data_IF_305839896306
#
_entry.id   IF_305839896306
#
_cell.length_a   1.000
_cell.length_b   1.000
_cell.length_c   1.000
_cell.angle_alpha   90.00
_cell.angle_beta   90.00
_cell.angle_gamma   90.00
#
_symmetry.space_group_name_H-M   'P 1'
#
loop_
_entity.id
_entity.type
_entity.pdbx_description
1 polymer ?
#
# COMPACT_ATOMS: atom_id res chain seq x y z
N UNK A 1 -46.38 14.35 -26.16
CA UNK A 1 -46.52 13.24 -25.53
C UNK A 1 -44.68 13.11 -25.25
N UNK A 2 -44.57 13.71 -24.15
CA UNK A 2 -42.83 13.52 -23.54
C UNK A 2 -42.76 11.78 -23.34
N UNK A 3 -41.56 11.59 -23.67
CA UNK A 3 -41.41 10.05 -23.14
C UNK A 3 -40.27 10.43 -22.36
N UNK A 4 -39.87 10.81 -20.73
CA UNK A 4 -39.43 10.38 -20.34
C UNK A 4 -38.14 9.47 -20.36
N UNK A 5 -37.19 10.05 -20.69
CA UNK A 5 -35.59 9.10 -20.55
C UNK A 5 -35.42 8.69 -19.04
N UNK A 6 -35.71 7.62 -18.75
CA UNK A 6 -35.39 7.38 -17.60
C UNK A 6 -33.98 7.41 -17.09
N UNK A 7 -33.43 8.09 -16.72
CA UNK A 7 -31.77 7.86 -16.14
C UNK A 7 -31.76 6.82 -14.78
N UNK A 8 -31.79 5.91 -15.88
CA UNK A 8 -31.33 4.44 -14.25
C UNK A 8 -29.52 5.18 -13.96
N UNK A 9 -29.32 5.54 -13.24
CA UNK A 9 -28.49 5.74 -11.88
C UNK A 9 -28.23 5.20 -11.41
N UNK A 10 -28.01 3.95 -11.64
CA UNK A 10 -27.51 2.42 -11.25
C UNK A 10 -26.39 2.53 -10.04
N UNK A 11 -26.81 1.19 -8.92
CA UNK A 11 -26.37 1.75 -7.89
C UNK A 11 -24.75 1.07 -8.06
N UNK A 12 -24.05 2.76 -7.01
CA UNK A 12 -22.59 2.86 -6.73
C UNK A 12 -21.85 2.58 -5.91
N UNK A 13 -21.66 0.89 -5.70
CA UNK A 13 -20.88 0.03 -4.27
C UNK A 13 -19.88 0.68 -4.14
N UNK A 14 -19.70 1.39 -2.98
CA UNK A 14 -18.36 1.74 -2.47
C UNK A 14 -17.86 1.63 -1.36
N UNK A 15 -16.84 1.37 -0.47
CA UNK A 15 -16.29 1.12 0.62
C UNK A 15 -14.81 0.85 0.62
N UNK A 16 -14.40 0.89 1.60
CA UNK A 16 -12.98 0.72 2.18
C UNK A 16 -12.97 -0.76 2.33
N UNK A 17 -11.51 -1.13 1.98
CA UNK A 17 -10.95 -2.34 2.13
C UNK A 17 -10.47 -2.42 2.37
N UNK A 18 -9.68 -3.04 3.43
CA UNK A 18 -8.57 -3.65 4.11
C UNK A 18 -7.84 -4.84 3.78
N UNK A 19 -6.27 -4.41 3.67
CA UNK A 19 -5.73 -5.72 3.38
C UNK A 19 -4.70 -5.81 4.56
N UNK A 20 -5.05 -7.51 4.61
CA UNK A 20 -4.67 -7.95 5.84
C UNK A 20 -3.97 -9.45 5.42
N UNK A 21 -2.87 -9.82 5.74
CA UNK A 21 -1.93 -10.38 5.43
C UNK A 21 -0.05 -11.09 6.10
N UNK A 22 0.58 -11.54 6.42
CA UNK A 22 1.47 -11.36 6.59
C UNK A 22 2.88 -10.67 5.87
N UNK A 23 4.03 -10.31 6.14
CA UNK A 23 4.76 -9.55 5.33
C UNK A 23 5.03 -10.25 4.71
N UNK A 24 5.36 -9.30 3.12
CA UNK A 24 6.03 -9.92 1.73
C UNK A 24 5.16 -10.94 1.04
N UNK A 25 3.64 -11.20 1.72
CA UNK A 25 2.20 -12.41 0.88
C UNK A 25 1.95 -11.37 -0.40
N UNK A 26 1.91 -10.32 -0.60
CA UNK A 26 2.14 -9.49 -1.81
C UNK A 26 0.48 -8.36 -2.04
N UNK A 27 0.37 -8.30 -0.98
CA UNK A 27 -0.61 -7.09 -0.32
C UNK A 27 -0.23 -5.78 -1.50
N UNK A 28 0.66 -5.15 -1.17
CA UNK A 28 1.34 -4.15 -2.19
C UNK A 28 1.39 -4.34 -3.29
N UNK A 29 1.97 -5.40 -4.12
CA UNK A 29 1.80 -6.08 -5.57
C UNK A 29 0.48 -6.02 -6.27
N UNK A 30 -0.57 -6.50 -4.98
CA UNK A 30 -1.87 -6.84 -5.26
C UNK A 30 -1.97 -5.13 -5.68
N UNK A 31 -2.47 -4.13 -4.72
CA UNK A 31 -2.75 -2.91 -4.83
C UNK A 31 -2.23 -2.09 -6.13
N UNK A 32 -0.84 -1.96 -6.07
CA UNK A 32 -0.40 -1.60 -7.55
C UNK A 32 -1.27 -2.14 -9.01
N UNK A 33 -1.40 -3.40 -8.72
CA UNK A 33 -1.61 -3.50 -10.23
C UNK A 33 -3.15 -3.41 -10.36
N UNK A 34 -4.15 -4.17 -9.20
CA UNK A 34 -5.27 -3.26 -9.42
C UNK A 34 -5.68 -2.08 -9.47
N UNK A 35 -4.76 -1.20 -9.21
CA UNK A 35 -5.05 0.27 -9.25
C UNK A 35 -4.41 0.75 -10.91
N UNK A 36 -3.40 0.53 -11.39
CA UNK A 36 -3.04 0.47 -12.75
C UNK A 36 -1.73 1.68 -12.55
N UNK A 37 -1.20 1.87 -11.46
CA UNK A 37 -0.42 2.95 -10.54
C UNK A 37 0.26 2.41 -9.60
N UNK A 38 1.75 2.41 -9.49
CA UNK A 38 2.20 2.16 -8.21
C UNK A 38 1.80 2.89 -6.87
N UNK A 39 1.46 2.25 -6.30
CA UNK A 39 0.60 2.83 -4.99
C UNK A 39 1.12 2.47 -3.48
N UNK A 40 1.11 1.34 -3.69
CA UNK A 40 1.97 0.74 -2.59
C UNK A 40 3.72 0.94 -2.91
N UNK A 41 4.59 1.46 -1.86
CA UNK A 41 5.90 0.80 -2.10
C UNK A 41 6.30 -0.87 -1.85
N UNK A 42 6.62 -1.76 -2.99
CA UNK A 42 6.90 -2.94 -3.35
C UNK A 42 8.20 -3.03 -2.83
N UNK A 43 8.60 -3.89 -1.66
CA UNK A 43 10.20 -4.14 -1.60
C UNK A 43 10.00 -5.45 -0.71
N UNK A 44 10.96 -6.31 -1.24
CA UNK A 44 11.30 -7.73 -0.89
C UNK A 44 11.42 -7.54 0.71
N UNK A 45 12.30 -6.78 1.64
CA UNK A 45 12.68 -6.87 2.66
C UNK A 45 11.27 -6.37 3.62
N UNK A 46 11.17 -6.91 4.72
CA UNK A 46 9.88 -6.61 6.21
C UNK A 46 9.99 -5.02 6.24
N UNK A 47 9.29 -4.40 7.08
CA UNK A 47 8.66 -3.45 7.70
C UNK A 47 9.03 -2.21 6.31
N UNK A 48 7.77 -2.27 5.23
CA UNK A 48 8.43 -1.48 4.00
C UNK A 48 7.53 0.00 4.25
N UNK A 49 6.56 -0.48 4.90
CA UNK A 49 4.76 0.71 4.75
C UNK A 49 5.17 1.38 6.28
N UNK A 50 5.63 2.59 6.40
CA UNK A 50 5.54 3.49 7.89
C UNK A 50 3.88 3.98 7.76
N UNK A 51 2.80 4.63 6.60
CA UNK A 51 2.02 4.88 6.30
C UNK A 51 0.95 4.29 6.01
N UNK A 52 -0.28 4.08 6.72
CA UNK A 52 -1.15 4.12 6.14
C UNK A 52 -1.52 4.05 4.51
N UNK A 53 -0.83 3.18 3.41
CA UNK A 53 -1.43 3.78 2.18
C UNK A 53 -2.94 3.49 2.09
N UNK A 54 -3.18 4.93 1.53
CA UNK A 54 -4.75 4.75 0.81
C UNK A 54 -4.25 4.29 -0.46
N UNK A 55 -5.29 3.23 -1.44
CA UNK A 55 -4.89 3.48 -2.84
C UNK A 55 -6.68 3.26 -3.49
N UNK A 56 -6.85 4.34 -3.94
CA UNK A 56 -8.06 4.27 -4.50
C UNK A 56 -8.51 3.65 -6.01
N UNK A 57 -9.34 2.73 -6.04
CA UNK A 57 -9.49 2.29 -7.66
C UNK A 57 -11.15 2.65 -7.65
N UNK A 58 -11.38 3.01 -8.97
CA UNK A 58 -12.63 3.28 -9.75
C UNK A 58 -13.10 2.92 -10.99
N UNK A 59 -14.16 2.16 -11.34
CA UNK A 59 -14.55 2.33 -12.72
C UNK A 59 -16.21 2.55 -12.60
N UNK A 60 -16.72 2.05 -13.09
CA UNK A 60 -18.38 1.98 -13.53
C UNK A 60 -19.05 1.16 -12.46
N UNK A 61 -18.24 1.08 -12.11
CA UNK A 61 -19.07 0.11 -10.59
C UNK A 61 -19.05 0.46 -9.22
N UNK A 62 -18.69 1.59 -9.23
CA UNK A 62 -17.65 2.27 -7.73
C UNK A 62 -16.83 2.77 -7.62
N UNK A 63 -16.60 3.01 -6.14
CA UNK A 63 -14.96 3.15 -5.50
C UNK A 63 -14.60 1.88 -4.34
N UNK A 64 -13.42 1.82 -4.82
CA UNK A 64 -12.94 1.01 -3.39
C UNK A 64 -11.41 1.76 -3.11
N UNK A 65 -12.00 2.13 -1.61
CA UNK A 65 -10.46 2.61 -0.62
C UNK A 65 -10.06 1.26 -0.08
N UNK A 66 -8.70 0.61 -0.87
CA UNK A 66 -7.62 0.49 -0.52
C UNK A 66 -7.33 0.46 0.76
N UNK A 67 -6.63 -0.02 1.76
CA UNK A 67 -6.15 0.54 3.17
C UNK A 67 -4.83 -0.67 4.01
N UNK A 68 -3.56 -0.38 3.71
CA UNK A 68 -2.49 -1.15 3.97
C UNK A 68 -2.35 -0.74 5.69
N UNK A 69 -2.82 -1.92 6.35
CA UNK A 69 -3.20 -1.86 7.56
C UNK A 69 -1.85 -2.24 8.75
N UNK A 70 -0.46 -1.87 8.63
CA UNK A 70 0.28 -2.80 9.15
C UNK A 70 0.63 -1.86 10.49
N UNK A 71 0.18 -0.40 10.65
CA UNK A 71 0.00 -0.10 12.01
C UNK A 71 -0.81 -0.84 12.74
N UNK A 72 -1.79 -1.22 13.02
CA UNK A 72 -2.92 -1.84 13.92
C UNK A 72 -2.55 -3.05 14.14
N UNK A 73 -1.80 -3.99 13.16
CA UNK A 73 -1.16 -4.87 13.77
C UNK A 73 0.16 -5.22 14.03
N UNK A 74 0.90 -4.00 14.32
CA UNK A 74 2.13 -3.50 15.28
C UNK A 74 2.15 -3.49 16.33
N UNK A 75 0.61 -2.48 16.63
CA UNK A 75 0.93 -1.84 18.19
C UNK A 75 -0.25 -3.13 19.18
N UNK A 76 -0.59 -4.04 18.33
CA UNK A 76 -1.07 -5.03 19.46
C UNK A 76 -0.19 -5.94 20.46
N UNK A 77 0.67 -5.62 21.22
CA UNK A 77 1.66 -5.59 21.66
C UNK A 77 1.76 -7.53 21.91
N UNK A 78 0.84 -8.19 21.81
CA UNK A 78 0.74 -9.39 21.74
C UNK A 78 -0.56 -9.98 21.29
N UNK A 79 -0.56 -10.12 20.04
CA UNK A 79 -2.05 -11.35 19.32
C UNK A 79 -2.02 -12.62 19.44
N UNK A 80 -1.12 -13.15 20.17
CA UNK A 80 -1.55 -14.79 20.52
C UNK A 80 -1.82 -14.59 22.15
N UNK A 81 -1.77 -13.93 23.12
CA UNK A 81 -2.03 -13.94 24.01
C UNK A 81 -3.79 -13.17 24.02
N UNK A 82 -4.49 -13.63 24.47
CA UNK A 82 -6.33 -13.81 24.18
C UNK A 82 -6.11 -12.07 24.17
N UNK A 83 -5.65 -10.97 24.81
CA UNK A 83 -5.49 -9.86 24.70
C UNK A 83 -5.22 -8.81 23.65
N UNK A 84 -5.77 -9.52 22.78
CA UNK A 84 -5.92 -8.49 21.54
C UNK A 84 -7.00 -7.58 22.06
N UNK A 85 -7.22 -6.55 22.75
CA UNK A 85 -8.24 -5.68 23.11
C UNK A 85 -9.54 -5.76 22.17
N UNK A 86 -10.70 -6.37 22.01
CA UNK A 86 -11.56 -5.99 21.15
C UNK A 86 -11.92 -4.22 21.29
N UNK A 87 -12.11 -3.90 21.71
CA UNK A 87 -11.53 -2.48 21.98
C UNK A 87 -11.08 -1.54 21.12
N UNK A 88 -9.88 -2.31 20.71
CA UNK A 88 -8.72 -1.96 19.94
C UNK A 88 -8.98 -2.13 18.30
N UNK A 89 -10.10 -2.79 18.10
CA UNK A 89 -10.59 -3.32 16.36
C UNK A 89 -11.48 -2.21 16.45
N UNK A 90 -12.68 -2.13 17.49
CA UNK A 90 -13.82 -1.05 17.09
C UNK A 90 -13.71 -0.14 15.78
N UNK A 91 -12.44 1.03 15.95
CA UNK A 91 -12.82 1.90 14.64
C UNK A 91 -12.67 0.81 13.47
N UNK A 92 -11.71 0.14 13.39
CA UNK A 92 -11.54 -0.71 12.19
C UNK A 92 -13.08 -1.55 11.69
N UNK A 93 -13.50 -2.02 12.80
CA UNK A 93 -14.99 -2.33 12.37
C UNK A 93 -15.93 -1.12 12.21
N UNK A 94 -15.91 -0.24 12.27
CA UNK A 94 -16.37 0.47 11.87
C UNK A 94 -16.56 1.49 10.46
N UNK A 95 -15.07 1.73 10.38
CA UNK A 95 -14.52 2.56 9.27
C UNK A 95 -14.74 1.41 7.93
N UNK A 96 -14.48 0.10 7.79
CA UNK A 96 -13.93 -0.62 7.05
C UNK A 96 -15.11 -1.90 6.62
N UNK A 97 -15.03 -1.74 5.39
CA UNK A 97 -16.52 -2.53 5.05
C UNK A 97 -16.40 -3.76 4.76
N UNK A 98 -14.84 -4.25 3.81
CA UNK A 98 -14.38 -5.36 3.65
C UNK A 98 -12.82 -5.54 4.05
N UNK A 99 -12.38 -6.87 4.45
CA UNK A 99 -11.39 -7.74 4.56
C UNK A 99 -10.89 -8.22 3.40
N UNK A 100 -9.62 -7.77 2.82
CA UNK A 100 -8.71 -8.91 1.95
C UNK A 100 -8.00 -9.32 2.70
N UNK A 101 -8.19 -10.82 2.84
CA UNK A 101 -7.32 -11.56 3.92
C UNK A 101 -5.92 -12.35 2.76
N UNK A 102 -4.96 -11.81 2.66
CA UNK A 102 -4.00 -12.36 1.75
C UNK A 102 -3.38 -13.71 1.79
N UNK A 103 -2.71 -14.69 1.50
CA UNK A 103 -1.93 -15.71 1.99
C UNK A 103 -1.17 -15.85 0.60
N UNK A 104 0.23 -16.44 0.85
CA UNK A 104 1.44 -16.82 0.19
C UNK A 104 0.92 -18.31 0.69
N UNK A 105 0.71 -19.48 -0.61
CA UNK A 105 0.67 -20.45 -0.70
C UNK A 105 1.98 -21.34 -0.94
N UNK A 106 2.98 -20.50 -0.97
CA UNK A 106 4.26 -21.15 -1.10
C UNK A 106 4.96 -21.39 0.11
N UNK A 107 4.18 -20.08 1.12
CA UNK A 107 5.01 -20.43 2.48
C UNK A 107 4.08 -20.74 3.76
N UNK A 108 5.06 -22.22 4.26
CA UNK A 108 4.66 -22.93 5.25
C UNK A 108 3.80 -21.75 6.17
N UNK A 109 2.75 -22.21 6.94
CA UNK A 109 2.43 -21.49 8.26
C UNK A 109 3.33 -21.33 9.25
N UNK A 110 3.15 -20.13 9.97
CA UNK A 110 4.33 -20.08 11.20
C UNK A 110 3.98 -19.28 11.85
N UNK A 111 4.19 -18.46 13.04
CA UNK A 111 3.90 -17.73 14.25
C UNK A 111 3.45 -16.07 13.44
N UNK A 112 3.74 -16.19 12.68
CA UNK A 112 3.82 -14.51 11.93
C UNK A 112 1.91 -15.00 11.70
N UNK A 113 1.53 -16.07 10.86
CA UNK A 113 0.58 -16.45 10.22
C UNK A 113 0.02 -16.50 11.30
N UNK A 114 -0.14 -16.90 12.40
CA UNK A 114 -1.11 -17.92 13.33
C UNK A 114 -1.58 -16.28 14.23
N UNK A 115 -0.97 -15.08 14.63
CA UNK A 115 -1.14 -13.89 14.61
C UNK A 115 -2.26 -13.23 13.69
N UNK A 116 -1.53 -13.48 12.46
CA UNK A 116 -3.04 -12.86 11.13
C UNK A 116 -4.04 -13.73 11.34
N UNK A 117 -4.06 -14.51 11.70
CA UNK A 117 -5.12 -15.50 11.93
C UNK A 117 -6.31 -14.88 12.86
N UNK A 118 -5.74 -15.09 14.25
CA UNK A 118 -5.92 -15.02 15.23
C UNK A 118 -6.61 -13.12 15.68
N UNK A 119 -6.19 -12.07 14.70
CA UNK A 119 -6.79 -10.97 14.52
C UNK A 119 -7.59 -10.55 13.51
N UNK A 120 -7.65 -11.40 12.08
CA UNK A 120 -8.73 -11.56 10.88
C UNK A 120 -10.07 -12.46 11.65
N UNK A 121 -9.88 -13.60 12.63
CA UNK A 121 -10.84 -13.67 13.25
C UNK A 121 -12.08 -13.29 14.26
N UNK A 122 -10.99 -11.87 14.53
CA UNK A 122 -12.07 -11.03 15.49
C UNK A 122 -12.15 -9.79 15.19
N UNK A 123 -12.41 -9.95 13.74
CA UNK A 123 -13.13 -8.90 12.63
C UNK A 123 -14.66 -9.23 12.46
N UNK A 124 -15.04 -8.31 12.61
CA UNK A 124 -16.78 -8.32 12.28
C UNK A 124 -17.36 -7.76 11.57
N UNK A 125 -16.54 -7.92 10.40
CA UNK A 125 -16.86 -7.59 8.41
C UNK A 125 -16.38 -8.53 7.60
N UNK A 126 -17.24 -8.33 7.05
CA UNK A 126 -16.98 -9.38 5.89
C UNK A 126 -15.49 -9.35 4.96
N UNK A 127 -15.26 -10.76 5.12
CA UNK A 127 -13.31 -11.38 4.41
C UNK A 127 -13.82 -11.77 3.28
N UNK A 128 -12.41 -11.67 2.28
CA UNK A 128 -12.49 -12.33 1.24
C UNK A 128 -11.03 -13.10 1.48
N UNK A 129 -11.08 -14.18 1.46
CA UNK A 129 -9.46 -14.76 1.73
C UNK A 129 -8.95 -14.68 -0.14
N UNK A 130 -7.73 -14.24 -0.03
CA UNK A 130 -7.07 -14.10 -1.34
C UNK A 130 -6.01 -15.36 -1.13
N UNK A 131 -5.70 -16.17 -1.92
CA UNK A 131 -4.66 -16.43 -2.38
C UNK A 131 -4.00 -16.39 -3.38
N UNK A 132 -2.64 -15.68 -2.83
CA UNK A 132 -1.91 -15.19 -4.13
C UNK A 132 -0.28 -16.25 -3.88
N UNK A 133 -0.16 -15.81 -5.11
CA UNK A 133 1.35 -16.38 -6.18
C UNK A 133 0.83 -17.66 -6.95
N UNK A 134 -0.43 -18.15 -7.25
CA UNK A 134 -0.76 -19.03 -7.78
C UNK A 134 -0.02 -19.04 -9.14
N UNK A 135 0.97 -18.45 -10.31
CA UNK A 135 2.05 -18.68 -11.08
C UNK A 135 2.96 -19.59 -10.60
N UNK A 136 3.12 -19.67 -9.10
CA UNK A 136 4.12 -20.92 -8.34
C UNK A 136 3.59 -22.04 -7.86
N UNK A 137 4.46 -23.18 -8.43
CA UNK A 137 3.88 -24.55 -8.95
C UNK A 137 4.19 -24.73 -7.34
N UNK A 138 5.03 -24.80 -6.86
CA UNK A 138 5.92 -25.83 -6.07
C UNK A 138 7.15 -24.83 -5.36
N UNK A 139 7.37 -24.94 -4.04
CA UNK A 139 6.54 -25.75 -2.92
C UNK A 139 5.31 -25.13 -2.93
N UNK A 140 3.88 -26.20 -3.05
CA UNK A 140 2.92 -25.68 -1.80
C UNK A 140 2.66 -25.79 -0.61
N UNK A 141 1.92 -24.80 0.01
CA UNK A 141 1.31 -25.21 1.70
C UNK A 141 -0.15 -25.42 2.06
N UNK A 142 -1.18 -24.92 0.46
CA UNK A 142 -1.81 -24.79 0.33
C UNK A 142 -3.03 -25.64 1.26
N UNK A 143 -3.22 -26.74 1.59
CA UNK A 143 -3.29 -27.70 2.33
C UNK A 143 -3.16 -27.21 3.93
N UNK A 144 -2.47 -26.11 4.47
CA UNK A 144 -2.58 -25.85 5.45
C UNK A 144 -3.36 -24.50 6.09
N UNK A 145 -4.06 -24.02 4.70
CA UNK A 145 -4.65 -23.08 4.81
C UNK A 145 -6.60 -23.49 4.61
N UNK A 146 -6.54 -24.42 3.97
CA UNK A 146 -8.17 -24.84 3.79
C UNK A 146 -9.12 -23.95 4.60
N UNK A 147 -8.82 -24.53 6.23
CA UNK A 147 -9.51 -24.03 7.38
C UNK A 147 -10.30 -22.43 7.33
N UNK A 148 -9.29 -21.66 6.58
CA UNK A 148 -9.74 -20.03 6.07
C UNK A 148 -10.83 -20.28 5.26
N UNK A 149 -10.81 -21.16 4.26
CA UNK A 149 -11.67 -21.37 3.03
C UNK A 149 -13.63 -20.99 4.07
N UNK A 150 -13.14 -21.90 4.82
CA UNK A 150 -14.81 -22.20 5.34
C UNK A 150 -14.96 -20.89 6.37
N UNK A 151 -13.80 -20.00 6.76
CA UNK A 151 -13.95 -19.12 8.27
C UNK A 151 -14.05 -17.53 7.24
N UNK A 152 -13.93 -17.61 6.02
CA UNK A 152 -13.58 -16.38 5.17
C UNK A 152 -15.51 -16.31 4.23
N UNK A 153 -16.36 -15.39 4.14
CA UNK A 153 -17.16 -14.83 3.03
C UNK A 153 -17.09 -15.85 1.55
N UNK A 154 -15.67 -15.53 1.04
CA UNK A 154 -15.39 -15.90 -0.45
C UNK A 154 -13.44 -15.93 -1.22
N UNK A 155 -14.08 -17.05 -1.81
CA UNK A 155 -11.90 -17.35 -2.00
C UNK A 155 -12.11 -16.85 -3.37
N UNK A 156 -11.04 -15.94 -3.37
CA UNK A 156 -10.34 -15.74 -4.72
C UNK A 156 -8.81 -16.06 -5.05
N UNK A 157 -8.23 -17.01 -6.06
CA UNK A 157 -6.66 -17.39 -6.21
C UNK A 157 -6.76 -16.10 -7.50
N UNK A 158 -5.39 -15.66 -6.76
CA UNK A 158 -4.90 -14.89 -7.58
C UNK A 158 -3.33 -14.91 -8.07
N UNK A 159 -3.00 -14.31 -8.54
CA UNK A 159 -1.23 -13.83 -9.40
C UNK A 159 -1.13 -12.33 -9.73
N UNK A 160 -0.79 -12.32 -8.08
CA UNK A 160 -0.90 -10.60 -8.02
C UNK A 160 0.57 -9.80 -9.06
N UNK A 161 1.03 -10.58 -9.17
CA UNK A 161 2.57 -10.26 -9.87
C UNK A 161 2.00 -10.31 -11.40
N UNK A 162 1.04 -11.84 -11.95
CA UNK A 162 1.29 -11.74 -13.06
C UNK A 162 -0.15 -11.27 -13.72
N UNK A 163 -1.19 -10.28 -12.40
CA UNK A 163 -1.97 -9.83 -12.92
C UNK A 163 -3.11 -10.90 -13.49
N UNK A 164 -3.43 -12.34 -13.05
CA UNK A 164 -4.32 -13.05 -13.11
C UNK A 164 -5.02 -13.16 -11.69
N UNK A 165 -6.47 -13.15 -12.57
CA UNK A 165 -7.42 -13.37 -12.12
C UNK A 165 -8.25 -11.78 -11.01
N UNK A 166 -7.35 -11.28 -11.17
CA UNK A 166 -7.69 -9.76 -10.31
C UNK A 166 -9.37 -9.05 -10.79
N UNK A 167 -9.55 -9.56 -12.48
CA UNK A 167 -10.75 -9.10 -12.39
C UNK A 167 -11.87 -9.78 -11.53
N UNK A 168 -11.63 -11.33 -11.59
CA UNK A 168 -12.48 -11.72 -10.70
C UNK A 168 -12.51 -11.20 -8.76
N UNK A 169 -11.39 -10.86 -8.51
CA UNK A 169 -11.22 -10.33 -7.27
C UNK A 169 -12.21 -8.94 -6.91
N UNK A 170 -11.73 -8.08 -7.93
CA UNK A 170 -12.90 -7.26 -8.28
C UNK A 170 -14.18 -7.15 -8.29
N UNK A 171 -14.98 -7.98 -8.91
CA UNK A 171 -15.91 -8.55 -8.67
C UNK A 171 -16.54 -9.40 -7.78
N UNK A 172 -16.02 -9.83 -7.15
CA UNK A 172 -16.03 -9.95 -5.81
C UNK A 172 -16.10 -9.17 -4.70
N UNK A 173 -15.26 -8.32 -4.77
CA UNK A 173 -15.35 -6.48 -3.88
C UNK A 173 -16.42 -6.16 -4.16
N UNK A 174 -16.67 -5.71 -5.40
CA UNK A 174 -17.83 -5.10 -5.70
C UNK A 174 -18.98 -5.52 -5.06
N UNK A 175 -19.48 -6.84 -5.42
CA UNK A 175 -20.51 -7.75 -4.54
C UNK A 175 -20.80 -7.65 -3.19
N UNK A 176 -19.78 -7.52 -2.80
CA UNK A 176 -19.53 -7.67 -1.38
C UNK A 176 -19.54 -5.93 -0.58
N UNK A 177 -19.42 -4.62 -1.17
CA UNK A 177 -19.13 -3.60 -1.03
C UNK A 177 -20.56 -3.09 -0.94
N UNK A 178 -21.41 -2.47 0.37
CA UNK A 178 -22.19 -1.57 0.48
C UNK A 178 -22.56 -0.84 -0.74
N UNK A 179 -23.93 -0.37 -1.02
CA UNK A 179 -24.69 0.36 -2.00
C UNK A 179 -24.51 1.81 -1.49
N UNK A 180 -24.00 3.04 -2.15
CA UNK A 180 -23.92 4.44 -1.24
C UNK A 180 -24.35 5.09 -2.34
N UNK A 181 -24.99 6.42 -2.25
CA UNK A 181 -25.97 6.96 -2.95
C UNK A 181 -25.04 8.33 -3.41
N UNK A 182 -23.60 8.36 -2.69
CA UNK A 182 -22.62 9.20 -2.73
C UNK A 182 -21.08 8.37 -2.96
N UNK A 183 -20.19 8.74 -4.09
CA UNK A 183 -19.14 8.25 -4.02
C UNK A 183 -18.55 8.68 -2.42
N UNK A 184 -17.53 7.78 -1.88
CA UNK A 184 -16.93 8.09 -0.40
C UNK A 184 -16.17 9.53 -0.64
N UNK A 185 -15.63 9.58 -1.79
CA UNK A 185 -14.34 10.80 -2.31
C UNK A 185 -15.16 11.35 -3.04
N UNK A 186 -14.87 13.05 -3.49
CA UNK A 186 -14.56 13.18 -4.78
C UNK A 186 -13.75 12.96 -5.36
N UNK A 187 -13.53 12.22 -6.66
CA UNK A 187 -12.53 11.95 -7.63
C UNK A 187 -11.50 12.73 -7.61
N UNK A 188 -12.37 14.25 -8.08
CA UNK A 188 -11.42 15.11 -8.54
C UNK A 188 -10.30 16.10 -7.24
N UNK A 189 -11.15 15.94 -5.73
CA UNK A 189 -10.87 16.12 -5.14
C UNK A 189 -10.19 15.43 -4.02
N UNK A 190 -9.99 13.88 -4.07
CA UNK A 190 -9.21 13.03 -3.47
C UNK A 190 -8.01 12.90 -4.59
N UNK A 191 -6.95 12.85 -3.64
CA UNK A 191 -5.94 11.76 -4.22
C UNK A 191 -6.25 10.65 -4.98
N UNK A 192 -6.95 10.60 -6.10
CA UNK A 192 -6.62 8.73 -6.56
C UNK A 192 -5.37 8.84 -6.46
N UNK A 193 -5.01 8.06 -6.99
CA UNK A 193 -3.67 7.37 -7.56
C UNK A 193 -3.23 7.97 -9.28
N UNK A 194 -4.24 9.03 -9.48
CA UNK A 194 -3.24 10.00 -10.04
C UNK A 194 -1.66 10.79 -9.17
N UNK A 195 -0.52 10.24 -8.99
CA UNK A 195 0.61 10.93 -9.13
C UNK A 195 -0.14 12.10 -8.62
N UNK A 196 0.02 13.08 -7.39
CA UNK A 196 -0.01 14.67 -7.47
C UNK A 196 1.35 14.68 -7.03
N UNK A 197 1.85 15.25 -8.19
CA UNK A 197 3.40 16.20 -8.19
C UNK A 197 3.12 16.92 -7.14
N UNK A 198 1.92 17.18 -6.44
CA UNK A 198 1.75 18.46 -5.43
C UNK A 198 1.98 17.68 -4.24
N UNK A 199 1.60 16.10 -4.04
CA UNK A 199 2.15 15.13 -2.63
C UNK A 199 3.59 15.20 -2.63
N UNK A 200 4.14 16.15 -2.05
CA UNK A 200 5.60 15.90 -1.00
C UNK A 200 5.52 14.39 -0.52
N UNK A 201 4.68 13.98 -0.23
CA UNK A 201 4.35 12.43 0.38
C UNK A 201 4.73 11.52 -0.64
N UNK A 202 4.07 11.37 -1.92
CA UNK A 202 4.34 10.71 -2.63
C UNK A 202 5.67 10.95 -3.49
N UNK A 203 6.32 11.75 -3.52
CA UNK A 203 7.69 11.94 -4.37
C UNK A 203 8.60 11.60 -2.96
N UNK A 204 8.39 11.66 -1.57
CA UNK A 204 8.89 11.33 -0.18
C UNK A 204 9.05 9.78 -0.66
N UNK A 205 8.15 9.07 -0.90
CA UNK A 205 7.74 7.64 -0.63
C UNK A 205 8.58 7.00 -1.73
N UNK A 206 8.33 7.49 -3.18
CA UNK A 206 9.31 6.74 -4.18
C UNK A 206 10.88 7.13 -3.71
N UNK A 207 11.49 8.50 -3.33
CA UNK A 207 12.56 8.31 -2.75
C UNK A 207 13.59 7.55 -1.99
N UNK A 208 12.04 6.98 -0.67
CA UNK A 208 12.22 6.17 0.38
C UNK A 208 12.25 4.96 0.20
N UNK A 209 11.69 4.44 -1.18
CA UNK A 209 11.86 3.28 -1.14
C UNK A 209 13.28 3.13 -2.03
N UNK A 210 13.59 3.83 -2.72
CA UNK A 210 15.18 3.89 -3.71
C UNK A 210 16.46 3.77 -2.51
N UNK A 211 16.36 4.75 -1.39
CA UNK A 211 16.94 4.43 -0.14
C UNK A 211 16.82 2.80 0.14
N UNK A 212 15.72 2.42 0.21
CA UNK A 212 15.30 0.76 0.85
C UNK A 212 15.89 -0.51 0.06
N UNK A 213 15.85 -0.08 -1.21
CA UNK A 213 16.66 -0.73 -2.34
C UNK A 213 18.03 -0.60 -2.30
N UNK A 214 18.82 0.41 -2.01
CA UNK A 214 20.01 0.83 -2.27
C UNK A 214 21.00 0.52 -1.18
N UNK A 215 20.22 0.57 0.00
CA UNK A 215 20.68 0.36 1.61
C UNK A 215 20.44 -1.17 2.09
N UNK A 216 21.14 -1.21 3.23
CA UNK A 216 21.13 -2.59 3.63
C UNK A 216 20.98 -2.07 5.42
N UNK A 217 20.87 -3.68 6.12
CA UNK A 217 21.00 -3.37 7.65
C UNK A 217 19.88 -2.51 8.20
N UNK A 218 20.49 -1.85 9.16
CA UNK A 218 19.34 -1.00 9.88
C UNK A 218 19.00 0.64 9.34
N UNK A 219 19.97 0.87 8.26
CA UNK A 219 20.00 2.13 7.67
C UNK A 219 18.21 2.56 7.04
N UNK A 220 17.90 1.98 6.34
CA UNK A 220 16.49 2.00 5.93
C UNK A 220 15.29 2.40 6.64
N UNK A 221 15.68 1.68 8.06
CA UNK A 221 14.59 2.38 9.16
C UNK A 221 15.08 3.57 9.84
N UNK A 222 16.22 3.83 9.77
CA UNK A 222 16.78 5.21 10.43
C UNK A 222 16.53 6.41 9.70
N UNK A 223 15.68 6.47 8.32
CA UNK A 223 15.55 7.21 7.48
C UNK A 223 14.26 7.49 7.00
N UNK A 224 14.14 8.55 6.48
CA UNK A 224 13.07 9.52 6.03
C UNK A 224 12.67 10.08 4.66
N UNK A 225 12.28 10.49 3.96
CA UNK A 225 12.39 11.26 3.01
C UNK A 225 11.75 12.55 2.92
N UNK A 226 11.48 13.35 2.97
CA UNK A 226 10.85 15.09 3.12
C UNK A 226 11.35 16.22 1.57
N UNK A 227 10.16 16.37 1.37
CA UNK A 227 10.18 17.07 0.08
C UNK A 227 9.76 18.32 0.37
N UNK A 228 10.83 19.54 0.21
CA UNK A 228 11.03 20.56 0.70
C UNK A 228 9.94 21.47 -0.61
N UNK A 229 9.86 21.29 -2.08
CA UNK A 229 9.65 22.31 -2.79
C UNK A 229 9.41 21.27 -3.46
N UNK A 230 8.12 21.73 -4.92
CA UNK A 230 8.16 21.24 -6.16
C UNK A 230 7.27 21.84 -7.11
N UNK A 231 8.06 22.40 -7.88
CA UNK A 231 8.29 23.70 -9.11
C UNK A 231 8.13 23.41 -10.10
N UNK A 232 6.86 23.80 -11.07
CA UNK A 232 6.59 23.54 -12.12
C UNK A 232 7.64 24.92 -13.06
N UNK A 233 8.77 24.40 -13.61
CA UNK A 233 9.81 25.43 -14.19
C UNK A 233 9.04 25.50 -15.53
N UNK A 234 8.12 24.59 -16.29
CA UNK A 234 7.61 25.13 -17.68
C UNK A 234 6.90 23.63 -17.74
N UNK A 235 5.99 23.79 -19.20
CA UNK A 235 4.75 22.95 -19.48
C UNK A 235 5.45 20.82 -19.65
N UNK A 236 6.92 20.91 -19.20
CA UNK A 236 7.24 19.29 -19.39
C UNK A 236 7.92 19.38 -18.52
N UNK A 237 8.60 20.16 -17.62
CA UNK A 237 9.86 20.62 -16.50
C UNK A 237 9.38 20.75 -15.19
N UNK A 238 9.41 19.85 -13.92
CA UNK A 238 8.88 20.08 -12.88
C UNK A 238 10.55 19.83 -12.29
N UNK A 239 10.71 21.14 -11.01
CA UNK A 239 11.96 21.01 -10.34
C UNK A 239 11.26 20.80 -8.52
N UNK A 240 12.26 19.26 -8.63
CA UNK A 240 11.94 18.47 -7.19
C UNK A 240 12.95 18.89 -6.02
N UNK A 241 12.94 19.78 -4.87
CA UNK A 241 13.97 19.99 -3.75
C UNK A 241 13.91 18.92 -2.71
N UNK A 242 14.35 18.00 -2.24
CA UNK A 242 14.06 16.07 -1.35
C UNK A 242 15.23 16.65 -0.85
N UNK A 243 15.15 16.15 0.69
CA UNK A 243 15.99 16.02 1.73
C UNK A 243 16.15 14.58 2.46
N UNK A 244 17.09 13.39 2.03
CA UNK A 244 16.87 12.20 3.00
C UNK A 244 17.19 12.45 4.67
N UNK A 245 16.59 12.25 5.46
CA UNK A 245 16.56 12.71 6.53
C UNK A 245 16.92 11.34 7.70
N UNK A 246 18.53 11.24 8.13
CA UNK A 246 18.63 10.45 9.31
C UNK A 246 19.09 10.35 10.38
N UNK A 247 19.01 9.76 11.23
CA UNK A 247 19.60 10.10 12.89
C UNK A 247 20.68 10.17 13.23
N UNK A 248 21.83 9.80 11.96
CA UNK A 248 22.93 10.12 12.75
C UNK A 248 24.57 9.81 11.54
N UNK A 249 25.34 10.93 11.61
CA UNK A 249 26.11 11.25 10.23
C UNK A 249 27.20 9.78 9.90
N UNK A 250 27.05 8.62 11.21
CA UNK A 250 27.43 7.70 10.40
C UNK A 250 26.19 6.72 8.92
N UNK A 251 25.13 7.38 9.02
CA UNK A 251 24.10 6.63 8.17
C UNK A 251 24.14 7.87 7.35
N UNK A 252 24.37 8.88 7.09
CA UNK A 252 24.74 10.28 6.26
C UNK A 252 25.62 9.84 5.22
N UNK A 253 26.88 9.24 5.92
CA UNK A 253 27.88 8.99 5.25
C UNK A 253 27.61 7.81 4.54
N UNK A 254 26.29 6.85 4.78
CA UNK A 254 26.44 5.55 4.41
C UNK A 254 26.02 5.60 2.58
N UNK A 255 24.24 6.52 3.26
CA UNK A 255 23.41 7.37 2.30
C UNK A 255 24.01 7.89 1.35
N UNK A 256 25.08 8.86 1.39
CA UNK A 256 26.11 9.57 0.40
C UNK A 256 26.84 8.36 -0.49
N UNK A 257 27.34 7.27 0.07
CA UNK A 257 28.46 6.53 -0.25
C UNK A 257 30.02 7.24 -0.67
N UNK A 258 30.89 6.67 -1.05
CA UNK A 258 31.76 7.12 -1.53
C UNK A 258 31.91 7.77 -2.63
N UNK A 259 32.12 9.08 -2.75
CA UNK A 259 32.59 9.86 -3.97
C UNK A 259 30.52 10.59 -4.01
N UNK A 260 30.03 10.24 -2.98
CA UNK A 260 28.03 10.25 -3.64
C UNK A 260 27.47 9.37 -4.58
N UNK A 261 28.06 8.22 -4.40
CA UNK A 261 27.59 7.25 -6.05
C UNK A 261 26.46 6.97 -5.35
N UNK A 262 26.29 6.50 -4.02
CA UNK A 262 25.10 5.79 -3.62
C UNK A 262 23.63 6.95 -3.89
N UNK A 263 23.89 7.96 -3.19
CA UNK A 263 23.37 9.34 -3.28
C UNK A 263 22.56 9.41 -5.09
N UNK A 264 23.71 9.50 -5.63
CA UNK A 264 23.37 9.37 -7.27
C UNK A 264 22.63 8.00 -7.83
N UNK A 265 22.70 7.19 -7.02
CA UNK A 265 21.98 6.28 -7.86
C UNK A 265 20.49 6.63 -7.07
N UNK A 266 20.15 6.69 -5.93
CA UNK A 266 18.70 6.80 -5.14
C UNK A 266 18.30 7.75 -6.25
N UNK A 267 18.88 9.17 -6.49
CA UNK A 267 18.41 10.14 -7.34
C UNK A 267 18.10 10.12 -8.44
N UNK A 268 18.73 9.16 -8.92
CA UNK A 268 18.95 8.56 -10.62
C UNK A 268 17.34 7.89 -11.08
N UNK A 269 17.16 6.40 -9.79
CA UNK A 269 16.00 5.61 -9.85
C UNK A 269 15.05 6.49 -9.41
N UNK A 270 14.80 7.52 -8.38
CA UNK A 270 13.47 8.15 -8.03
C UNK A 270 13.19 8.70 -9.42
N UNK A 271 14.37 10.20 -9.73
CA UNK A 271 13.77 10.26 -10.86
C UNK A 271 13.52 9.78 -12.41
N UNK A 272 13.88 8.80 -12.60
CA UNK A 272 13.37 7.60 -13.95
C UNK A 272 12.10 7.23 -13.55
N UNK A 273 11.56 6.80 -12.32
CA UNK A 273 10.30 6.41 -11.89
C UNK A 273 9.20 7.67 -11.79
N UNK A 274 9.47 8.56 -11.24
CA UNK A 274 8.76 10.15 -11.28
C UNK A 274 8.45 10.53 -12.79
N UNK A 275 9.03 10.68 -13.32
CA UNK A 275 9.37 10.97 -15.13
C UNK A 275 7.91 9.98 -15.67
N UNK A 276 8.51 8.64 -15.67
CA UNK A 276 7.50 7.70 -16.00
C UNK A 276 6.29 7.79 -15.53
N UNK A 277 5.72 8.04 -14.11
CA UNK A 277 4.92 8.46 -13.72
C UNK A 277 3.93 9.67 -13.99
N UNK A 278 5.13 10.60 -14.02
CA UNK A 278 4.09 11.59 -14.53
C UNK A 278 4.54 12.56 -15.86
N UNK A 279 4.70 11.54 -17.28
CA UNK A 279 5.19 12.09 -18.28
C UNK A 279 5.83 13.38 -18.26
N UNK A 280 6.58 13.84 -17.60
CA UNK A 280 7.31 14.62 -17.59
C UNK A 280 8.54 14.97 -17.06
N UNK A 281 9.83 15.52 -17.88
CA UNK A 281 10.89 16.12 -16.86
C UNK A 281 11.01 16.15 -15.39
N UNK A 282 12.13 15.80 -14.73
CA UNK A 282 12.00 15.78 -13.38
C UNK A 282 13.31 16.38 -13.14
N UNK A 283 13.65 17.16 -12.85
CA UNK A 283 15.10 17.34 -11.97
C UNK A 283 14.87 16.88 -10.47
N UNK A 284 15.66 16.59 -9.80
CA UNK A 284 15.53 15.98 -8.75
C UNK A 284 16.92 16.63 -8.39
N UNK A 285 16.64 17.44 -7.43
CA UNK A 285 17.51 18.03 -5.94
C UNK A 285 17.38 17.04 -4.88
N UNK A 286 18.80 16.08 -4.77
CA UNK A 286 18.65 15.27 -3.52
C UNK A 286 19.68 15.16 -2.83
N UNK A 287 19.71 16.02 -1.44
CA UNK A 287 20.33 16.13 -0.55
C UNK A 287 20.51 15.13 0.86
N UNK A 288 21.22 14.65 2.01
CA UNK A 288 21.18 14.03 2.96
C UNK A 288 21.28 14.88 4.10
N UNK A 289 20.68 15.30 5.07
CA UNK A 289 21.12 15.65 6.31
C UNK A 289 20.65 14.83 7.61
N UNK A 290 21.50 14.73 8.64
CA UNK A 290 21.37 13.88 9.61
C UNK A 290 20.49 15.53 11.05
N UNK A 291 19.64 14.79 11.36
CA UNK A 291 18.28 15.64 12.02
C UNK A 291 18.48 14.49 13.16
N UNK A 292 18.87 14.51 14.57
CA UNK A 292 18.23 13.32 15.56
C UNK A 292 16.57 13.24 16.29
N UNK A 293 15.83 14.81 16.16
CA UNK A 293 14.58 14.67 16.35
C UNK A 293 13.96 14.69 15.36
N UNK A 294 13.80 14.28 13.98
CA UNK A 294 13.23 13.99 13.07
C UNK A 294 11.97 12.79 12.96
N UNK A 295 12.14 11.73 13.97
CA UNK A 295 11.54 11.20 14.31
C UNK A 295 10.25 11.60 14.81
N UNK A 296 10.29 12.73 15.70
CA UNK A 296 9.29 13.22 16.79
C UNK A 296 8.70 14.49 16.06
N UNK A 297 9.04 14.84 15.01
CA UNK A 297 8.73 16.05 14.34
C UNK A 297 7.54 15.56 13.27
N UNK A 298 7.26 14.10 12.72
CA UNK A 298 6.55 13.89 12.49
C UNK A 298 4.99 13.22 12.15
N UNK A 299 5.17 13.54 13.68
CA UNK A 299 3.62 13.33 14.69
C UNK A 299 2.56 13.93 13.64
#
# INVERSE_FOLDING_TARGET
MSSATQSNSVPKRSGTVALIGRPNVGKSTLVNNLIGQKVAITSPKPQTTRFPIEGLYQDERGQIIFIDTPGIFLKAKDPVSKRVNEKALEPFNKDVDLALYLIDHTRKRDFEEAKVVGITRKLNIPKVLVINKIDVTEPTYRAQYRFLEEECDAVVEISALNRTHLKTLLETIFTMLPERDQPIVDANLYPYPAINLDSRTFIAEIIREKVFLRTRKEVPYTTTAVVDNVIERDANTTYIQARVLTTDDTYKKMLIGAGGRRIKEIGTMARKELETATNRKIYLDLTVETDRHWPETLG
#
